data_IF_601672574585
#
_entry.id   IF_601672574585
#
_cell.length_a   1.000
_cell.length_b   1.000
_cell.length_c   1.000
_cell.angle_alpha   90.00
_cell.angle_beta   90.00
_cell.angle_gamma   90.00
#
_symmetry.space_group_name_H-M   'P 1'
#
loop_
_entity.id
_entity.type
_entity.pdbx_description
1 polymer ?
#
# COMPACT_ATOMS: atom_id res chain seq x y z
N UNK A 1 9.19 5.62 0.92
CA UNK A 1 9.14 7.08 1.07
C UNK A 1 7.88 7.35 2.29
N UNK A 2 6.91 7.20 2.21
CA UNK A 2 5.64 7.31 3.04
C UNK A 2 6.50 7.59 4.32
N UNK A 3 7.08 6.47 5.02
CA UNK A 3 7.88 6.71 6.52
C UNK A 3 8.66 7.43 6.76
N UNK A 4 9.45 8.48 5.13
CA UNK A 4 10.11 9.32 5.87
C UNK A 4 9.79 10.37 6.24
N UNK A 5 8.65 10.97 5.22
CA UNK A 5 7.60 12.05 5.66
C UNK A 5 7.28 11.85 7.29
N UNK A 6 6.88 11.02 7.58
CA UNK A 6 6.34 10.41 9.44
C UNK A 6 7.81 10.48 9.92
N UNK A 7 9.17 11.08 9.52
CA UNK A 7 9.87 10.85 10.76
C UNK A 7 10.97 9.95 10.67
N UNK A 8 10.63 8.98 10.21
CA UNK A 8 11.44 7.74 10.06
C UNK A 8 13.16 7.61 9.41
N UNK A 9 13.71 7.70 10.70
CA UNK A 9 15.38 8.08 10.01
C UNK A 9 16.00 6.65 9.48
N UNK A 10 15.88 5.80 9.58
CA UNK A 10 15.67 3.93 8.30
C UNK A 10 16.61 3.64 9.21
N UNK A 11 17.17 3.88 10.70
CA UNK A 11 17.58 2.47 11.77
C UNK A 11 17.46 1.25 11.30
N UNK A 12 16.12 0.94 10.47
CA UNK A 12 16.36 -0.68 10.58
C UNK A 12 16.04 -1.35 11.64
N UNK A 13 15.29 -0.81 12.85
CA UNK A 13 15.27 -2.03 13.33
C UNK A 13 13.90 -1.81 13.74
N UNK A 14 13.17 -1.52 13.09
CA UNK A 14 11.43 -1.61 12.74
C UNK A 14 10.67 -3.58 13.52
N UNK A 15 11.62 -4.51 12.95
CA UNK A 15 11.18 -5.38 13.36
C UNK A 15 11.90 -6.49 14.62
N UNK A 16 12.28 -5.32 15.37
CA UNK A 16 13.10 -5.62 16.88
C UNK A 16 11.81 -5.06 18.02
N UNK A 17 10.99 -4.20 17.31
CA UNK A 17 9.82 -2.83 17.89
C UNK A 17 10.62 -1.57 18.99
N UNK A 18 11.74 -2.08 18.42
CA UNK A 18 12.81 -0.65 18.94
C UNK A 18 12.95 0.28 17.98
N UNK A 19 11.60 0.60 17.32
CA UNK A 19 12.14 2.14 16.71
C UNK A 19 12.54 3.21 17.80
N UNK A 20 13.16 4.04 17.07
CA UNK A 20 13.49 4.76 18.53
C UNK A 20 12.93 6.55 18.03
N UNK A 21 12.13 6.69 16.99
CA UNK A 21 11.43 7.43 16.55
C UNK A 21 9.41 7.20 16.94
N UNK A 22 9.40 5.86 16.71
CA UNK A 22 7.18 6.01 17.48
C UNK A 22 7.28 5.91 15.71
N UNK A 23 7.93 5.21 15.10
CA UNK A 23 7.36 5.29 13.68
C UNK A 23 6.36 3.79 13.62
N UNK A 24 7.03 2.35 13.71
CA UNK A 24 6.95 1.47 13.64
C UNK A 24 7.47 0.73 14.90
N UNK A 25 6.23 1.43 16.21
CA UNK A 25 6.92 0.25 17.49
C UNK A 25 5.76 0.11 18.12
N UNK A 26 5.22 -0.53 18.78
CA UNK A 26 4.29 -1.09 19.49
C UNK A 26 4.66 -0.64 21.42
N UNK A 27 5.73 0.02 21.57
CA UNK A 27 6.22 -0.04 23.12
C UNK A 27 5.49 1.65 23.01
N UNK A 28 4.78 1.56 24.30
CA UNK A 28 4.05 2.84 24.67
C UNK A 28 5.32 3.60 25.08
N UNK A 29 6.24 3.83 25.06
CA UNK A 29 7.19 4.67 25.57
C UNK A 29 8.09 5.25 24.37
N UNK A 30 8.31 4.61 23.60
CA UNK A 30 8.52 4.85 22.04
C UNK A 30 7.63 5.49 21.31
N UNK A 31 6.30 5.06 21.51
CA UNK A 31 5.19 5.73 19.89
C UNK A 31 5.29 7.10 20.94
N UNK A 32 5.21 7.90 22.06
CA UNK A 32 5.11 8.69 22.36
C UNK A 32 5.99 9.75 21.25
N UNK A 33 6.82 8.95 20.99
CA UNK A 33 7.76 10.22 20.35
C UNK A 33 7.39 10.02 18.68
N UNK A 34 6.39 10.03 18.65
CA UNK A 34 6.16 10.05 16.91
C UNK A 34 5.22 10.90 16.60
N UNK A 35 5.95 11.61 15.94
CA UNK A 35 5.74 13.16 15.92
C UNK A 35 4.60 13.53 14.16
N UNK A 36 4.03 12.21 13.73
CA UNK A 36 3.98 12.24 12.43
C UNK A 36 2.10 12.70 12.14
N UNK A 37 1.59 13.09 11.05
CA UNK A 37 0.76 13.75 10.87
C UNK A 37 0.10 13.35 9.55
N UNK A 38 -1.51 12.86 9.51
CA UNK A 38 -1.64 12.56 8.33
C UNK A 38 -1.55 13.65 7.02
N UNK A 39 -1.50 15.00 7.46
CA UNK A 39 -1.13 15.70 6.24
C UNK A 39 0.02 15.74 6.01
N UNK A 40 1.06 15.50 6.52
CA UNK A 40 2.64 15.28 5.62
C UNK A 40 2.53 14.31 4.68
N UNK A 41 1.90 13.15 5.35
CA UNK A 41 1.73 11.90 3.59
C UNK A 41 1.02 12.70 2.48
N UNK A 42 -0.46 13.33 2.87
CA UNK A 42 -1.20 14.50 1.83
C UNK A 42 -0.18 15.36 1.28
N UNK A 43 0.68 16.10 1.98
CA UNK A 43 1.30 17.08 1.31
C UNK A 43 1.94 16.88 0.35
N UNK A 44 3.19 15.73 0.70
CA UNK A 44 4.14 15.02 0.13
C UNK A 44 3.19 14.24 -1.02
N UNK A 45 1.83 13.93 -0.90
CA UNK A 45 1.68 13.53 -2.49
C UNK A 45 1.33 14.67 -3.30
N UNK A 46 1.07 15.79 -3.19
CA UNK A 46 0.34 16.75 -3.75
C UNK A 46 1.80 17.93 -4.39
N UNK A 47 3.46 17.29 -3.72
CA UNK A 47 4.35 17.77 -3.95
C UNK A 47 4.45 17.03 -5.62
N UNK A 48 4.73 15.55 -5.22
CA UNK A 48 4.83 14.71 -5.85
C UNK A 48 4.07 14.68 -7.33
N UNK A 49 2.92 14.98 -6.97
CA UNK A 49 1.87 15.55 -8.35
C UNK A 49 2.03 16.46 -9.08
N UNK A 50 2.82 17.86 -8.33
CA UNK A 50 3.26 18.87 -8.85
C UNK A 50 4.48 18.90 -9.73
N UNK A 51 5.39 17.93 -9.17
CA UNK A 51 6.28 17.70 -10.06
C UNK A 51 6.18 16.70 -11.23
N UNK A 52 5.30 15.84 -11.05
CA UNK A 52 4.68 15.27 -12.43
C UNK A 52 3.94 15.88 -13.69
N UNK A 53 3.30 17.37 -12.76
CA UNK A 53 2.79 17.78 -13.59
C UNK A 53 3.68 19.09 -14.30
N UNK A 54 4.75 19.09 -14.18
CA UNK A 54 5.82 20.27 -14.75
C UNK A 54 6.70 18.94 -15.41
N UNK A 55 6.93 17.88 -15.08
CA UNK A 55 7.52 16.87 -16.08
C UNK A 55 6.97 16.88 -17.20
N UNK A 56 5.40 16.19 -17.46
CA UNK A 56 4.31 16.10 -18.29
C UNK A 56 4.42 17.91 -19.13
N UNK A 57 4.35 18.56 -18.62
CA UNK A 57 4.68 19.76 -19.17
C UNK A 57 5.93 20.12 -20.83
N UNK A 58 6.82 19.77 -19.79
CA UNK A 58 8.17 19.63 -20.77
C UNK A 58 7.96 18.73 -21.73
N UNK A 59 7.63 17.29 -21.51
CA UNK A 59 7.11 16.33 -22.89
C UNK A 59 6.01 17.11 -23.27
N UNK A 60 5.37 18.36 -23.34
CA UNK A 60 3.72 17.86 -24.08
C UNK A 60 2.85 17.03 -23.60
N UNK A 61 2.59 16.61 -22.89
CA UNK A 61 1.85 15.76 -22.46
C UNK A 61 0.89 16.79 -21.81
N UNK A 62 -0.20 16.07 -21.64
CA UNK A 62 -1.77 17.07 -21.24
C UNK A 62 -2.19 16.01 -19.91
N UNK A 63 -2.70 15.03 -20.43
CA UNK A 63 -3.11 14.09 -19.84
C UNK A 63 -2.28 12.93 -19.12
N UNK A 64 -2.23 12.32 -17.86
CA UNK A 64 -1.24 11.63 -17.09
C UNK A 64 -1.88 10.25 -17.98
N UNK A 65 -2.87 9.99 -18.46
CA UNK A 65 -3.18 8.23 -18.73
C UNK A 65 -2.47 8.29 -20.43
N UNK A 66 -1.91 9.87 -20.72
CA UNK A 66 -1.20 9.69 -22.23
C UNK A 66 0.28 8.63 -21.85
N UNK A 67 0.84 9.17 -20.51
CA UNK A 67 1.90 9.11 -19.97
C UNK A 67 2.07 7.54 -19.90
N UNK A 68 1.18 6.91 -19.32
CA UNK A 68 1.25 5.62 -18.73
C UNK A 68 1.77 4.35 -20.40
N UNK A 69 2.89 3.63 -19.79
CA UNK A 69 3.65 2.90 -20.91
C UNK A 69 4.24 3.20 -22.17
N UNK A 70 4.38 4.55 -21.85
CA UNK A 70 5.67 5.52 -23.02
C UNK A 70 7.09 5.37 -22.59
N UNK A 71 7.45 4.22 -22.96
CA UNK A 71 8.52 3.85 -22.86
C UNK A 71 9.79 4.70 -23.48
N UNK A 72 9.20 4.89 -24.72
CA UNK A 72 9.85 5.44 -25.91
C UNK A 72 10.32 6.63 -25.06
N UNK A 73 9.77 7.40 -24.44
CA UNK A 73 10.33 8.97 -23.43
C UNK A 73 11.08 8.43 -22.66
N UNK A 74 12.09 7.56 -22.35
CA UNK A 74 12.73 6.79 -21.45
C UNK A 74 14.42 6.64 -22.10
N UNK A 75 15.26 7.67 -22.02
CA UNK A 75 16.68 7.85 -22.17
C UNK A 75 17.34 6.96 -21.23
N UNK A 76 18.07 5.68 -21.82
CA UNK A 76 18.86 4.97 -20.68
C UNK A 76 20.57 4.98 -21.13
N UNK A 77 20.73 5.86 -22.01
CA UNK A 77 22.20 6.11 -22.39
C UNK A 77 23.06 6.51 -20.99
N UNK A 78 22.76 7.96 -20.57
CA UNK A 78 23.19 7.74 -19.15
C UNK A 78 23.62 7.36 -18.01
N UNK A 79 22.37 6.39 -18.11
CA UNK A 79 22.32 5.50 -17.21
C UNK A 79 23.00 4.33 -17.00
N UNK A 80 23.17 3.50 -18.61
CA UNK A 80 24.19 2.48 -19.06
C UNK A 80 25.71 3.06 -19.10
N UNK A 81 26.10 4.28 -19.37
CA UNK A 81 27.40 5.04 -19.27
C UNK A 81 28.18 4.96 -18.09
N UNK A 82 27.42 4.59 -16.62
CA UNK A 82 27.70 4.51 -15.48
C UNK A 82 28.68 2.75 -15.29
N UNK A 83 29.84 2.85 -14.77
CA UNK A 83 30.73 1.52 -14.99
C UNK A 83 30.44 0.60 -14.40
N UNK A 84 29.31 0.85 -13.47
CA UNK A 84 28.40 -0.82 -12.57
C UNK A 84 27.22 -0.70 -13.65
N UNK A 85 26.84 -0.27 -14.03
CA UNK A 85 25.82 -0.53 -15.04
C UNK A 85 25.89 -1.01 -16.80
N UNK A 86 27.36 -0.90 -17.25
CA UNK A 86 27.68 -1.31 -18.48
C UNK A 86 27.26 -3.09 -18.49
N UNK A 87 26.56 -3.18 -19.60
CA UNK A 87 26.65 -4.54 -20.34
C UNK A 87 24.59 -4.79 -19.64
N UNK A 88 23.87 -3.93 -18.96
CA UNK A 88 22.66 -3.90 -18.63
C UNK A 88 21.75 -3.77 -20.21
N UNK A 89 20.83 -4.65 -20.61
CA UNK A 89 20.17 -3.97 -21.16
C UNK A 89 18.78 -3.89 -20.61
N UNK A 90 18.23 -3.26 -21.59
CA UNK A 90 16.66 -2.80 -20.77
C UNK A 90 15.72 -2.84 -22.20
N UNK A 91 15.88 -3.55 -23.20
CA UNK A 91 15.13 -4.15 -24.05
C UNK A 91 14.13 -4.78 -24.10
N UNK A 92 14.19 -5.78 -22.96
CA UNK A 92 13.28 -6.82 -22.61
C UNK A 92 12.43 -5.82 -21.66
N UNK A 93 12.56 -5.09 -20.51
CA UNK A 93 11.77 -4.10 -19.88
C UNK A 93 10.92 -3.19 -20.59
N UNK A 94 11.46 -2.61 -21.40
CA UNK A 94 10.80 -1.36 -22.40
C UNK A 94 9.70 -2.20 -23.29
N UNK A 95 10.14 -3.26 -23.20
CA UNK A 95 9.65 -4.05 -24.49
C UNK A 95 7.70 -3.63 -24.46
N UNK A 96 7.36 -3.34 -25.44
CA UNK A 96 5.87 -2.70 -25.56
C UNK A 96 5.34 -3.97 -26.24
N UNK A 97 4.04 -4.81 -25.38
CA UNK A 97 3.40 -5.87 -25.87
C UNK A 97 3.07 -5.67 -27.43
N UNK A 98 2.70 -6.82 -27.80
CA UNK A 98 2.06 -6.59 -29.46
C UNK A 98 0.99 -6.59 -29.33
N UNK A 99 -0.02 -5.47 -28.98
CA UNK A 99 -1.58 -5.04 -28.90
C UNK A 99 -1.95 -4.07 -29.43
N UNK A 100 -3.31 -4.23 -29.78
CA UNK A 100 -3.89 -2.98 -31.16
C UNK A 100 -3.74 -1.90 -30.21
N UNK A 101 -3.41 -0.93 -30.69
CA UNK A 101 -3.45 0.56 -30.42
C UNK A 101 -4.31 1.09 -29.95
N UNK A 102 -5.81 0.55 -29.67
CA UNK A 102 -6.78 0.89 -29.24
C UNK A 102 -6.99 0.06 -27.84
N UNK A 103 -6.20 -0.75 -27.17
CA UNK A 103 -6.44 -1.46 -26.01
C UNK A 103 -5.79 -0.08 -24.88
N UNK A 104 -6.28 0.06 -24.29
CA UNK A 104 -6.24 1.27 -22.62
C UNK A 104 -5.01 0.79 -22.22
N UNK A 105 -4.06 1.70 -21.65
CA UNK A 105 -2.73 1.77 -20.96
C UNK A 105 -3.07 1.60 -19.51
N UNK A 106 -4.21 1.93 -19.10
CA UNK A 106 -4.89 2.39 -17.96
C UNK A 106 -5.78 1.56 -17.33
N UNK A 107 -6.30 1.39 -15.85
CA UNK A 107 -7.61 0.41 -15.80
C UNK A 107 -8.80 1.01 -16.20
N UNK A 108 -9.77 0.05 -16.97
CA UNK A 108 -11.04 0.53 -17.41
C UNK A 108 -12.14 -0.46 -16.92
N UNK A 109 -11.40 -1.76 -16.43
CA UNK A 109 -12.13 -2.21 -15.92
C UNK A 109 -12.51 -2.08 -14.01
N UNK A 110 -13.60 -2.56 -13.43
CA UNK A 110 -13.99 -2.56 -12.23
C UNK A 110 -13.40 -4.11 -11.67
N UNK A 111 -12.27 -4.33 -10.95
CA UNK A 111 -12.01 -5.27 -9.53
C UNK A 111 -13.44 -5.74 -9.13
N UNK A 112 -13.74 -6.58 -9.24
CA UNK A 112 -14.53 -7.71 -7.98
C UNK A 112 -13.61 -8.63 -7.20
N UNK A 113 -12.95 -7.97 -6.40
CA UNK A 113 -12.41 -8.40 -4.91
C UNK A 113 -12.88 -10.13 -4.22
N UNK A 114 -14.07 -10.28 -4.69
CA UNK A 114 -15.05 -11.90 -3.88
C UNK A 114 -14.59 -11.67 -2.48
N UNK A 115 -15.31 -10.29 -2.08
CA UNK A 115 -15.29 -10.01 -0.84
C UNK A 115 -16.59 -10.57 0.00
N UNK A 116 -17.70 -10.70 -0.84
CA UNK A 116 -19.09 -11.01 -0.54
C UNK A 116 -18.91 -12.34 -0.28
N UNK A 117 -18.27 -13.22 -0.56
CA UNK A 117 -18.02 -14.38 -0.05
C UNK A 117 -17.14 -15.24 0.77
N UNK A 118 -16.52 -13.97 1.27
CA UNK A 118 -15.50 -14.21 2.66
C UNK A 118 -16.09 -14.57 3.73
N UNK A 119 -15.10 -15.40 4.03
CA UNK A 119 -15.42 -16.42 5.78
C UNK A 119 -15.79 -15.20 6.64
N UNK A 120 -14.86 -14.40 7.00
CA UNK A 120 -15.41 -13.06 8.23
C UNK A 120 -16.52 -12.36 8.47
N UNK A 121 -17.73 -12.63 6.79
CA UNK A 121 -19.20 -12.53 7.17
C UNK A 121 -19.43 -13.33 8.24
N UNK A 122 -19.13 -14.63 8.35
CA UNK A 122 -19.93 -15.75 9.27
C UNK A 122 -18.99 -15.40 10.60
N UNK A 123 -17.49 -14.80 10.64
CA UNK A 123 -17.10 -14.79 11.96
C UNK A 123 -17.83 -13.62 12.46
N UNK A 124 -17.70 -12.34 11.92
CA UNK A 124 -18.54 -11.05 12.48
C UNK A 124 -19.99 -11.45 12.89
N UNK A 125 -20.79 -11.68 12.29
CA UNK A 125 -22.35 -12.33 12.66
C UNK A 125 -22.08 -13.31 13.83
N UNK A 126 -21.15 -14.29 14.02
CA UNK A 126 -21.06 -15.19 15.42
C UNK A 126 -20.28 -14.51 16.27
N UNK A 127 -19.62 -13.06 16.11
CA UNK A 127 -18.97 -12.46 17.44
C UNK A 127 -20.13 -11.17 17.72
N UNK A 128 -21.27 -10.98 16.73
CA UNK A 128 -21.74 -10.12 17.02
C UNK A 128 -22.35 -9.96 18.93
N UNK A 129 -22.34 -10.75 19.39
CA UNK A 129 -22.49 -11.00 21.15
C UNK A 129 -21.28 -10.02 21.91
N UNK A 130 -19.93 -10.46 21.01
CA UNK A 130 -18.79 -10.21 21.94
C UNK A 130 -18.27 -8.40 21.35
N UNK A 131 -18.70 -8.16 20.10
CA UNK A 131 -19.19 -6.94 19.17
C UNK A 131 -19.66 -5.69 20.28
N UNK A 132 -21.15 -5.86 20.04
CA UNK A 132 -21.64 -5.18 21.00
C UNK A 132 -21.99 -4.75 22.17
N UNK A 133 -21.75 -6.49 23.42
CA UNK A 133 -22.32 -6.59 24.25
C UNK A 133 -20.50 -6.97 25.10
N UNK A 134 -19.55 -7.28 24.68
CA UNK A 134 -18.19 -7.31 25.50
C UNK A 134 -18.43 -9.02 25.92
N UNK A 135 -19.64 -9.45 25.39
CA UNK A 135 -19.84 -11.43 25.63
C UNK A 135 -18.83 -12.17 25.19
N UNK A 136 -18.24 -12.61 25.93
CA UNK A 136 -17.19 -14.05 25.31
C UNK A 136 -17.94 -15.13 24.38
N UNK A 137 -17.30 -14.84 23.13
CA UNK A 137 -18.13 -16.00 22.30
C UNK A 137 -16.37 -17.12 22.30
N UNK A 138 -17.00 -18.46 21.60
CA UNK A 138 -16.37 -19.39 21.43
C UNK A 138 -17.04 -20.18 20.28
N UNK A 139 -16.62 -20.25 18.99
CA UNK A 139 -17.23 -21.31 18.10
C UNK A 139 -16.07 -21.25 16.90
N UNK A 140 -16.13 -22.74 16.21
CA UNK A 140 -15.15 -23.25 15.52
C UNK A 140 -16.17 -23.02 14.11
N UNK A 141 -15.03 -23.01 13.04
CA UNK A 141 -15.50 -22.69 11.58
C UNK A 141 -14.24 -23.68 10.60
N UNK A 142 -14.85 -24.44 9.51
CA UNK A 142 -14.38 -25.07 8.69
C UNK A 142 -13.48 -23.93 8.18
N UNK A 143 -12.29 -24.06 7.76
CA UNK A 143 -11.34 -23.61 6.72
C UNK A 143 -10.47 -24.23 5.80
N UNK A 144 -10.69 -23.37 4.75
CA UNK A 144 -10.00 -24.17 3.44
C UNK A 144 -9.04 -23.40 2.63
N UNK A 145 -8.01 -23.70 1.53
CA UNK A 145 -6.98 -23.20 1.29
C UNK A 145 -7.56 -21.64 0.26
N UNK A 146 -8.54 -21.60 -0.54
CA UNK A 146 -9.43 -20.95 -0.47
C UNK A 146 -9.68 -18.99 -0.14
N UNK A 147 -9.95 -19.40 1.44
CA UNK A 147 -10.41 -18.54 2.25
C UNK A 147 -8.64 -17.82 2.54
N UNK A 148 -8.85 -17.05 2.13
CA UNK A 148 -8.05 -15.88 2.45
C UNK A 148 -7.79 -15.06 3.32
N UNK A 149 -6.60 -14.47 4.27
CA UNK A 149 -6.71 -13.34 5.30
C UNK A 149 -7.81 -13.45 6.30
N UNK A 150 -8.19 -14.99 6.76
CA UNK A 150 -9.32 -14.73 7.64
C UNK A 150 -8.76 -14.27 9.06
N UNK A 151 -10.17 -13.30 9.17
CA UNK A 151 -10.21 -12.51 10.30
C UNK A 151 -9.65 -11.24 9.92
N UNK A 152 -9.35 -10.60 8.87
CA UNK A 152 -9.00 -9.42 8.97
C UNK A 152 -10.03 -8.53 8.38
N UNK A 153 -11.26 -8.78 8.22
CA UNK A 153 -12.35 -8.40 8.27
C UNK A 153 -12.75 -7.97 10.02
N UNK A 154 -12.98 -8.77 10.39
CA UNK A 154 -13.78 -8.92 11.96
C UNK A 154 -12.43 -8.25 12.48
N UNK A 155 -11.26 -8.32 12.61
CA UNK A 155 -10.14 -7.20 13.39
C UNK A 155 -10.59 -6.30 12.77
N UNK A 156 -10.57 -5.18 11.74
CA UNK A 156 -11.06 -4.36 11.25
C UNK A 156 -12.61 -4.02 12.04
N UNK A 157 -13.68 -4.79 12.29
CA UNK A 157 -14.84 -4.41 13.22
C UNK A 157 -14.67 -3.95 14.40
N UNK A 158 -13.50 -4.88 15.48
CA UNK A 158 -12.75 -4.65 16.53
C UNK A 158 -11.96 -3.46 16.47
N UNK A 159 -11.18 -2.96 15.64
CA UNK A 159 -10.37 -1.95 15.33
C UNK A 159 -11.17 -0.68 15.42
N UNK A 160 -12.47 -0.62 15.02
CA UNK A 160 -13.78 0.12 14.93
C UNK A 160 -14.20 0.56 15.98
N UNK A 161 -14.07 -0.33 16.87
CA UNK A 161 -15.38 -0.55 17.47
C UNK A 161 -14.32 0.17 19.46
N UNK A 162 -12.98 -0.65 19.32
CA UNK A 162 -12.10 -0.98 20.25
C UNK A 162 -10.83 -0.01 20.37
N UNK A 163 -10.54 1.09 19.39
CA UNK A 163 -9.54 0.84 19.25
C UNK A 163 -8.13 -0.33 18.62
N UNK A 164 -7.45 0.34 17.99
CA UNK A 164 -6.33 -0.45 17.88
C UNK A 164 -5.06 -0.87 18.49
N UNK A 165 -5.02 -2.18 18.73
CA UNK A 165 -4.18 -2.60 19.88
C UNK A 165 -5.28 -3.76 21.18
N UNK A 166 -6.37 -4.03 20.36
CA UNK A 166 -7.29 -4.70 21.84
C UNK A 166 -7.21 -5.88 21.10
N UNK A 167 -7.22 -6.04 19.77
CA UNK A 167 -7.57 -7.67 19.25
C UNK A 167 -6.56 -8.31 20.22
N UNK A 168 -5.84 -8.61 20.80
CA UNK A 168 -5.22 -9.63 21.03
C UNK A 168 -4.95 -10.23 22.27
N UNK A 169 -6.58 -10.02 22.82
CA UNK A 169 -6.71 -10.15 24.56
C UNK A 169 -7.97 -11.21 24.50
#
# INVERSE_FOLDING_TARGET
>A
MLFRSEGCIMMRKCHLNTCPVGVATQDPELRKKFSGKPEHVVNFFFFIAEEVREIMAQLGIRKFDDLIGRVDLLDTRKGVAHWKAQGLDFSKVFALPNVSEKEPRYQTLTQDHGLGSALDHILIEKSEPALERGEKVSFIVPIRNVNRTVGAMLSGEVAKKYEIGRAHV
#
